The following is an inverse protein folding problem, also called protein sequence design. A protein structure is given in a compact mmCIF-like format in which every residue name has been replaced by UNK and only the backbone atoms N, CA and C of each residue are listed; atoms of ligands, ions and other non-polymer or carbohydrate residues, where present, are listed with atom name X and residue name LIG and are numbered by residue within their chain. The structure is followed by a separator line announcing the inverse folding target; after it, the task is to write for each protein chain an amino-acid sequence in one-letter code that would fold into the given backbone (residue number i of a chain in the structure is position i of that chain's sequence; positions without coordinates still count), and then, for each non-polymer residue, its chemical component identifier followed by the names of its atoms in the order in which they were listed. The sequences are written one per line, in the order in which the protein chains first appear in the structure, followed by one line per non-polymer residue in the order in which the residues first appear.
data_IF_725864343417
#
_entry.id   IF_725864343417
#
_cell.length_a   1.000
_cell.length_b   1.000
_cell.length_c   1.000
_cell.angle_alpha   90.00
_cell.angle_beta   90.00
_cell.angle_gamma   90.00
#
_symmetry.space_group_name_H-M   'P 1'
#
loop_
_entity.id
_entity.type
_entity.pdbx_description
1 polymer ?
#
# COMPACT_ATOMS: atom_id res chain seq x y z
N UNK A 1 -6.89 -14.77 -0.14
CA UNK A 1 -5.84 -15.82 -0.65
C UNK A 1 -6.20 -17.15 -1.17
N UNK A 2 -5.42 -17.92 -1.80
CA UNK A 2 -6.19 -19.46 -2.35
C UNK A 2 -5.85 -20.35 -0.65
N UNK A 3 -6.52 -21.29 -0.41
CA UNK A 3 -7.03 -22.38 -0.02
C UNK A 3 -5.99 -23.11 0.37
N UNK A 4 -5.09 -23.02 -0.68
CA UNK A 4 -3.70 -23.84 -0.85
C UNK A 4 -2.69 -23.28 0.13
N UNK A 5 -2.73 -22.43 0.64
CA UNK A 5 -1.55 -21.45 1.07
C UNK A 5 -1.21 -21.76 2.71
N UNK A 6 -0.63 -22.65 3.49
CA UNK A 6 -0.46 -23.39 4.52
C UNK A 6 -0.20 -22.05 5.55
N UNK A 7 0.24 -20.80 5.55
CA UNK A 7 0.28 -20.15 5.89
C UNK A 7 0.90 -18.57 5.17
N UNK A 8 1.04 -17.52 5.88
CA UNK A 8 1.49 -16.22 5.63
C UNK A 8 2.87 -16.11 5.84
N UNK A 9 3.54 -15.75 4.50
CA UNK A 9 5.23 -15.00 4.40
C UNK A 9 5.36 -13.63 4.61
N UNK A 10 4.79 -12.74 4.14
CA UNK A 10 5.05 -11.46 4.19
C UNK A 10 3.50 -10.49 4.73
N UNK A 11 3.19 -9.28 4.82
CA UNK A 11 2.48 -8.65 5.21
C UNK A 11 2.48 -7.28 4.25
N UNK A 12 1.62 -7.28 3.40
CA UNK A 12 1.56 -5.59 2.99
C UNK A 12 0.15 -5.16 3.82
N UNK A 13 0.47 -3.33 3.43
CA UNK A 13 -0.63 -2.44 4.30
C UNK A 13 -0.57 -1.22 3.22
N UNK A 14 -1.91 -1.41 2.75
CA UNK A 14 -2.78 -0.06 1.82
C UNK A 14 -3.44 0.89 3.22
N UNK A 15 -2.60 2.08 3.14
CA UNK A 15 -3.17 2.92 4.21
C UNK A 15 -3.60 4.50 3.54
N UNK A 16 -4.42 5.42 3.93
CA UNK A 16 -5.12 6.66 3.20
C UNK A 16 -3.74 6.86 4.30
N UNK A 17 -3.12 8.41 3.62
CA UNK A 17 -2.16 9.33 4.15
C UNK A 17 -2.71 10.28 5.13
N UNK A 18 -1.54 11.40 5.69
CA UNK A 18 -0.34 10.69 5.18
C UNK A 18 0.25 9.68 5.83
N UNK A 19 1.38 9.12 4.99
CA UNK A 19 2.06 7.83 5.13
C UNK A 19 3.69 8.26 4.97
N UNK A 20 4.04 7.99 5.49
CA UNK A 20 5.68 7.57 6.13
C UNK A 20 6.44 6.42 5.97
N UNK A 21 6.11 5.61 4.79
CA UNK A 21 6.79 4.09 4.88
C UNK A 21 8.31 4.13 5.34
N UNK A 22 9.28 4.71 6.09
CA UNK A 22 10.37 4.70 5.97
C UNK A 22 10.18 4.79 7.55
N UNK A 23 9.58 5.63 8.49
CA UNK A 23 9.21 5.38 9.60
C UNK A 23 8.42 4.18 10.02
N UNK A 24 7.28 4.20 8.75
CA UNK A 24 6.46 2.71 8.88
C UNK A 24 5.49 3.30 9.75
N UNK A 25 5.00 5.11 9.85
CA UNK A 25 3.95 5.57 10.47
C UNK A 25 2.91 6.01 9.74
N UNK A 26 1.92 6.17 9.85
CA UNK A 26 0.52 6.64 9.56
C UNK A 26 -0.39 7.93 10.53
N UNK A 27 -0.47 9.08 9.74
CA UNK A 27 -1.42 10.10 9.80
C UNK A 27 -2.99 10.31 9.42
N UNK A 28 -3.68 9.51 9.05
CA UNK A 28 -4.83 9.51 7.98
C UNK A 28 -5.65 10.60 8.41
N UNK A 29 -6.50 11.55 7.76
CA UNK A 29 -7.09 12.15 8.45
C UNK A 29 -8.68 11.80 8.80
N UNK A 30 -9.05 10.83 8.30
CA UNK A 30 -10.34 9.92 8.83
C UNK A 30 -10.36 9.09 10.00
N UNK A 31 -9.23 9.29 10.57
CA UNK A 31 -8.58 8.45 12.07
C UNK A 31 -7.67 9.68 12.93
N UNK A 32 -8.55 10.65 13.45
CA UNK A 32 -8.64 11.93 14.09
C UNK A 32 -7.05 11.58 14.97
N UNK A 33 -7.35 10.34 15.79
CA UNK A 33 -6.26 9.82 17.14
C UNK A 33 -5.34 9.27 16.81
N UNK A 34 -4.79 9.09 15.07
CA UNK A 34 -3.88 8.86 14.57
C UNK A 34 -3.00 9.74 14.00
N UNK A 35 -1.99 10.07 14.99
CA UNK A 35 -0.66 10.96 14.43
C UNK A 35 0.95 10.04 14.73
N UNK A 36 1.10 10.25 13.61
CA UNK A 36 2.28 9.49 13.23
C UNK A 36 2.47 7.66 14.02
N UNK A 37 1.14 7.46 13.78
CA UNK A 37 0.95 5.94 14.57
C UNK A 37 1.88 4.69 13.66
N UNK A 38 2.31 4.54 14.68
CA UNK A 38 3.56 3.04 14.41
C UNK A 38 3.04 1.81 13.94
N UNK A 39 2.12 1.89 12.83
CA UNK A 39 1.48 0.94 12.05
C UNK A 39 2.24 -0.13 11.87
N UNK A 40 3.10 0.18 11.29
CA UNK A 40 4.30 -1.13 10.79
C UNK A 40 4.68 -2.19 11.73
N UNK A 41 4.97 -0.81 13.29
CA UNK A 41 5.98 -1.90 14.32
C UNK A 41 4.79 -2.55 15.04
N UNK A 42 3.57 -1.99 15.05
CA UNK A 42 2.14 -3.04 15.64
C UNK A 42 1.91 -4.02 15.00
N UNK A 43 1.76 -4.10 13.46
CA UNK A 43 1.52 -4.79 12.62
C UNK A 43 2.86 -5.57 13.01
N UNK A 44 3.98 -5.45 13.52
CA UNK A 44 5.17 -7.01 13.43
C UNK A 44 4.78 -7.39 14.60
N UNK A 45 4.60 -6.73 15.62
CA UNK A 45 4.19 -7.39 16.87
C UNK A 45 3.18 -8.66 16.91
N UNK A 46 2.45 -8.31 16.29
CA UNK A 46 0.86 -8.93 16.09
C UNK A 46 1.60 -10.58 15.02
N UNK A 47 1.95 -9.76 14.40
CA UNK A 47 2.22 -11.20 12.97
C UNK A 47 3.60 -11.56 12.94
N UNK A 48 4.14 -12.06 14.39
CA UNK A 48 4.95 -12.61 14.68
C UNK A 48 6.66 -11.97 14.44
N UNK A 49 6.39 -10.94 13.90
CA UNK A 49 8.07 -10.64 12.86
C UNK A 49 7.97 -10.66 11.70
N UNK A 50 7.14 -11.79 11.10
CA UNK A 50 6.97 -11.06 9.32
C UNK A 50 7.17 -10.20 8.74
N UNK A 51 8.05 -9.74 7.61
CA UNK A 51 8.11 -8.65 6.65
C UNK A 51 7.10 -8.15 6.64
N UNK A 52 7.31 -6.83 6.85
CA UNK A 52 5.53 -5.53 6.30
C UNK A 52 5.68 -4.58 6.27
N UNK A 53 5.57 -4.29 4.62
CA UNK A 53 5.21 -3.56 3.87
C UNK A 53 4.23 -2.47 4.28
N UNK A 54 4.63 -1.21 3.51
CA UNK A 54 3.35 -0.15 3.59
C UNK A 54 3.70 0.52 2.76
N UNK A 55 2.44 0.87 2.04
CA UNK A 55 1.95 2.17 1.16
C UNK A 55 1.22 2.81 1.07
N UNK A 56 0.69 4.24 0.34
CA UNK A 56 -0.42 4.69 -0.01
C UNK A 56 -1.28 4.00 -0.33
N UNK A 57 -2.74 4.04 -0.34
CA UNK A 57 -4.03 3.56 -0.81
C UNK A 57 -3.89 3.34 -2.56
N UNK A 58 -3.63 4.65 -2.99
CA UNK A 58 -3.68 4.78 -4.40
C UNK A 58 -2.48 4.16 -4.55
N UNK A 59 -1.28 3.88 -4.51
CA UNK A 59 0.13 2.82 -5.04
C UNK A 59 -0.28 1.77 -4.81
N UNK A 60 -0.81 1.27 -3.82
CA UNK A 60 -1.51 -0.52 -3.45
C UNK A 60 -2.89 -0.62 -4.53
N UNK A 61 -3.20 0.32 -5.16
CA UNK A 61 -4.59 0.41 -5.73
C UNK A 61 -3.50 0.11 -7.60
N UNK A 62 -2.76 0.92 -7.78
CA UNK A 62 -2.03 1.02 -9.05
C UNK A 62 -1.18 -0.23 -8.81
N UNK A 63 -0.56 -0.52 -7.74
CA UNK A 63 0.28 -2.07 -7.92
C UNK A 63 -0.88 -3.38 -8.58
N UNK A 64 -2.05 -3.07 -7.46
CA UNK A 64 -2.86 -4.09 -8.17
C UNK A 64 -3.47 -4.15 -9.41
N UNK A 65 -3.53 -2.55 -10.10
CA UNK A 65 -4.02 -2.86 -11.66
C UNK A 65 -2.83 -3.10 -12.45
N UNK A 66 -1.70 -2.60 -12.07
CA UNK A 66 -0.58 -3.19 -12.86
C UNK A 66 -0.45 -4.76 -12.81
N UNK A 67 -0.85 -5.45 -11.85
CA UNK A 67 -0.60 -7.02 -11.38
C UNK A 67 -1.95 -7.81 -12.69
N UNK A 68 -2.95 -7.14 -11.88
CA UNK A 68 -4.21 -7.63 -12.17
C UNK A 68 -4.77 -7.50 -13.09
N UNK A 69 -5.10 -6.20 -13.08
CA UNK A 69 -6.29 -4.94 -13.49
C UNK A 69 -5.73 -4.50 -14.91
N UNK A 70 -6.77 -3.35 -15.30
CA UNK A 70 -6.52 -2.49 -16.40
C UNK A 70 -5.29 -1.87 -16.74
N UNK A 71 -4.31 -2.43 -16.08
CA UNK A 71 -2.81 -1.41 -16.21
C UNK A 71 -1.59 -2.84 -16.79
N UNK A 72 -2.48 -3.77 -16.65
CA UNK A 72 -1.57 -5.13 -16.76
C UNK A 72 -0.97 -4.76 -18.18
N UNK A 73 0.38 -5.45 -18.62
CA UNK A 73 1.43 -5.67 -19.71
C UNK A 73 1.60 -4.31 -20.05
N UNK A 74 1.25 -3.25 -19.37
CA UNK A 74 1.76 -1.71 -19.93
C UNK A 74 2.61 -1.45 -18.88
N UNK A 75 3.67 -0.99 -19.87
CA UNK A 75 4.96 -0.41 -18.95
C UNK A 75 5.20 0.78 -17.85
N UNK A 76 4.42 1.31 -18.62
CA UNK A 76 3.83 3.26 -18.28
C UNK A 76 2.50 3.10 -17.78
N UNK A 77 1.76 3.59 -16.68
CA UNK A 77 0.67 3.83 -16.58
C UNK A 77 0.33 4.31 -15.08
N UNK A 78 -0.44 5.83 -15.39
CA UNK A 78 -0.71 6.36 -14.56
C UNK A 78 -2.22 6.15 -14.08
N UNK A 79 -2.54 5.49 -12.50
CA UNK A 79 -3.68 5.07 -12.23
C UNK A 79 -3.99 6.15 -11.11
N UNK A 80 -4.85 6.75 -11.66
CA UNK A 80 -6.22 7.54 -10.72
C UNK A 80 -7.15 7.15 -10.26
N UNK A 81 -7.49 7.69 -8.69
CA UNK A 81 -8.97 7.62 -8.21
C UNK A 81 -9.20 8.83 -7.94
N UNK A 82 -10.47 9.53 -8.20
CA UNK A 82 -10.92 10.60 -7.87
C UNK A 82 -12.62 10.28 -7.22
N UNK A 83 -12.03 10.79 -6.09
CA UNK A 83 -13.49 10.66 -5.40
C UNK A 83 -13.83 12.00 -4.37
N UNK A 84 -13.92 11.86 -2.90
CA UNK A 84 -13.28 12.96 -1.89
C UNK A 84 -12.63 13.97 -2.02
N UNK A 85 -11.20 12.74 -2.32
CA UNK A 85 -10.22 13.02 -2.67
C UNK A 85 -9.19 12.91 -3.66
N UNK A 86 -8.20 13.07 -4.24
CA UNK A 86 -7.61 12.52 -5.32
C UNK A 86 -6.14 11.87 -4.91
N UNK A 87 -6.16 10.49 -5.61
CA UNK A 87 -5.07 9.89 -5.47
C UNK A 87 -4.91 9.04 -6.41
N UNK A 88 -3.32 8.40 -6.31
CA UNK A 88 -3.13 7.36 -7.48
C UNK A 88 -1.65 6.27 -6.98
N UNK A 89 -0.99 6.57 -8.06
CA UNK A 89 0.38 5.55 -8.18
C UNK A 89 0.30 5.80 -9.64
N UNK A 90 2.12 5.55 -10.07
CA UNK A 90 2.27 5.69 -11.28
C UNK A 90 3.29 4.02 -11.64
N UNK A 91 3.14 3.77 -12.65
CA UNK A 91 4.11 2.65 -13.12
C UNK A 91 5.27 3.47 -14.07
N UNK A 92 6.21 2.68 -14.00
CA UNK A 92 6.96 3.66 -15.53
C UNK A 92 8.49 2.32 -15.19
N UNK A 93 8.63 1.72 -16.69
CA UNK A 93 9.52 0.65 -16.89
C UNK A 93 9.03 -0.36 -16.42
N UNK A 94 7.67 -0.48 -16.27
CA UNK A 94 6.97 -2.21 -15.65
C UNK A 94 7.11 -1.71 -14.25
N UNK A 95 7.85 -0.75 -13.62
CA UNK A 95 8.21 -0.82 -12.00
C UNK A 95 7.20 0.53 -11.52
N UNK A 96 6.56 -0.18 -10.21
CA UNK A 96 5.89 0.91 -9.54
C UNK A 96 6.69 1.69 -8.69
N UNK A 97 6.42 3.20 -8.84
CA UNK A 97 7.03 4.20 -8.50
C UNK A 97 5.68 5.04 -6.49
N UNK A 98 6.48 4.90 -5.96
CA UNK A 98 5.58 5.39 -4.90
C UNK A 98 6.32 6.62 -4.69
N UNK A 99 5.43 7.94 -4.74
CA UNK A 99 5.98 8.93 -4.28
C UNK A 99 6.82 9.56 -3.46
#
# INVERSE_FOLDING_TARGET
ASPLWGRAGSVGIGSAGPVDAAAGTVSPVNVPGWRDFPLVERVRKTVGGLSVALVGDGVAMTAAEHWLGAARGYDNALCLVVSTGVGGGLVLGGALRPG
#
